data_IF_449868360918
#
_entry.id   IF_449868360918
#
_cell.length_a   1.000
_cell.length_b   1.000
_cell.length_c   1.000
_cell.angle_alpha   90.00
_cell.angle_beta   90.00
_cell.angle_gamma   90.00
#
_symmetry.space_group_name_H-M   'P 1'
#
loop_
_entity.id
_entity.type
_entity.pdbx_description
1 polymer ?
#
# COMPACT_ATOMS: atom_id res chain seq x y z
N UNK A 1 17.28 -10.64 11.43
CA UNK A 1 17.75 -10.15 9.66
C UNK A 1 16.82 -9.53 9.30
N UNK A 2 16.94 -8.59 8.44
CA UNK A 2 16.00 -7.63 8.03
C UNK A 2 16.14 -7.56 6.10
N UNK A 3 15.53 -7.23 5.38
CA UNK A 3 15.77 -7.87 4.12
C UNK A 3 14.93 -6.12 3.39
N UNK A 4 15.18 -5.74 2.43
CA UNK A 4 14.93 -4.06 1.71
C UNK A 4 14.57 -4.85 0.22
N UNK A 5 13.00 -4.28 -0.22
CA UNK A 5 13.36 -4.23 -1.75
C UNK A 5 13.10 -2.94 -2.06
N UNK A 6 13.18 -2.39 -3.20
CA UNK A 6 12.78 -1.22 -4.05
C UNK A 6 11.84 -1.48 -5.02
N UNK A 7 11.33 -0.94 -5.60
CA UNK A 7 10.38 -0.84 -6.47
C UNK A 7 10.95 0.03 -7.57
N UNK A 8 11.92 1.01 -7.31
CA UNK A 8 12.27 1.99 -8.50
C UNK A 8 11.96 3.54 -8.61
N UNK A 9 10.84 3.31 -7.52
CA UNK A 9 10.24 4.67 -7.48
C UNK A 9 11.61 6.08 -7.65
N UNK A 10 11.29 6.92 -8.29
CA UNK A 10 12.61 7.79 -8.20
C UNK A 10 12.66 8.68 -6.79
N UNK A 11 11.53 8.75 -5.86
CA UNK A 11 11.58 9.47 -4.70
C UNK A 11 12.67 8.43 -3.75
N UNK A 12 12.67 7.56 -3.43
CA UNK A 12 13.34 6.27 -2.92
C UNK A 12 14.97 6.86 -2.63
N UNK A 13 15.43 6.96 -3.38
CA UNK A 13 16.98 7.25 -3.11
C UNK A 13 17.00 8.38 -2.85
N UNK A 14 16.44 9.80 -2.97
CA UNK A 14 16.14 11.30 -2.87
C UNK A 14 15.67 10.98 -1.37
N UNK A 15 14.54 10.70 -1.20
CA UNK A 15 14.36 10.64 0.66
C UNK A 15 14.90 9.77 1.35
N UNK A 16 15.48 8.30 0.74
CA UNK A 16 15.91 7.49 1.84
C UNK A 16 15.49 6.40 2.37
N UNK A 17 14.19 5.88 1.29
CA UNK A 17 13.39 4.42 1.78
C UNK A 17 13.58 4.11 0.80
N UNK A 18 12.61 2.67 1.87
CA UNK A 18 12.80 1.00 0.72
C UNK A 18 11.38 0.84 0.44
N UNK A 19 10.76 -0.04 -0.76
CA UNK A 19 9.58 0.15 -0.91
C UNK A 19 8.84 -0.79 -0.03
N UNK A 20 9.71 -1.75 0.70
CA UNK A 20 9.23 -2.39 1.76
C UNK A 20 10.64 -2.99 2.82
N UNK A 21 10.37 -3.57 4.04
CA UNK A 21 10.95 -3.91 4.76
C UNK A 21 10.83 -5.26 5.49
N UNK A 22 11.42 -6.30 5.75
CA UNK A 22 11.26 -7.31 5.94
C UNK A 22 11.76 -7.08 7.62
N UNK A 23 11.61 -7.08 8.80
CA UNK A 23 12.23 -7.45 9.68
C UNK A 23 11.57 -8.65 11.20
N UNK A 24 12.37 -9.71 10.87
CA UNK A 24 11.89 -11.32 11.26
C UNK A 24 10.51 -11.48 10.20
N UNK A 25 9.66 -11.59 11.13
CA UNK A 25 8.11 -11.63 10.84
C UNK A 25 7.29 -10.71 10.31
N UNK A 26 7.74 -9.18 10.72
CA UNK A 26 6.96 -8.20 10.29
C UNK A 26 7.59 -7.53 8.72
N UNK A 27 6.55 -7.57 7.59
CA UNK A 27 6.62 -6.67 6.86
C UNK A 27 5.97 -5.35 6.58
N UNK A 28 6.75 -4.31 6.64
CA UNK A 28 6.30 -2.48 6.34
C UNK A 28 6.43 -2.76 4.99
N UNK A 29 5.42 -2.07 4.51
CA UNK A 29 5.23 -1.75 3.20
C UNK A 29 5.18 -0.31 3.20
N UNK A 30 5.84 0.69 2.57
CA UNK A 30 6.00 2.09 2.14
C UNK A 30 4.74 2.45 1.77
N UNK A 31 4.01 3.66 1.27
CA UNK A 31 2.94 4.17 0.91
C UNK A 31 3.12 4.36 -0.55
N UNK A 32 2.37 3.31 -1.03
CA UNK A 32 2.27 3.01 -2.66
C UNK A 32 1.18 3.60 -3.04
N UNK A 33 1.06 4.49 -4.73
CA UNK A 33 0.44 5.16 -5.29
C UNK A 33 0.40 4.36 -6.57
N UNK A 34 -0.90 5.13 -7.53
CA UNK A 34 -0.50 4.66 -8.87
C UNK A 34 0.06 5.43 -9.49
N UNK A 35 1.86 4.57 -9.38
CA UNK A 35 2.28 5.08 -9.90
C UNK A 35 3.10 4.29 -10.94
N UNK A 36 2.94 4.27 -12.53
CA UNK A 36 3.75 3.22 -13.01
C UNK A 36 5.02 3.88 -13.89
N UNK A 37 6.51 3.07 -13.75
CA UNK A 37 7.81 3.74 -14.22
C UNK A 37 7.69 5.53 -14.05
N UNK A 38 7.56 5.52 -13.15
CA UNK A 38 7.55 7.17 -12.27
C UNK A 38 6.42 7.99 -12.43
N UNK A 39 5.42 7.63 -13.46
CA UNK A 39 4.59 8.41 -13.92
C UNK A 39 2.69 8.08 -13.26
N UNK A 40 2.68 9.08 -12.70
CA UNK A 40 0.85 8.88 -12.12
C UNK A 40 -0.06 8.36 -13.29
N UNK A 41 -0.93 7.47 -12.51
CA UNK A 41 -1.50 6.78 -13.66
C UNK A 41 -3.34 6.81 -13.25
N UNK A 42 -4.04 7.18 -14.16
CA UNK A 42 -5.44 6.81 -13.66
C UNK A 42 -5.53 7.84 -13.02
N UNK A 43 -5.19 8.96 -13.98
CA UNK A 43 -5.85 10.52 -13.63
C UNK A 43 -7.00 10.81 -13.11
N UNK A 44 -7.60 11.04 -12.23
CA UNK A 44 -8.72 11.41 -11.75
C UNK A 44 -10.06 10.13 -11.47
N UNK A 45 -9.52 8.99 -11.34
CA UNK A 45 -10.00 7.71 -10.80
C UNK A 45 -9.33 7.21 -9.52
N UNK A 46 -10.41 7.65 -8.96
CA UNK A 46 -10.04 7.13 -7.29
C UNK A 46 -10.01 5.46 -6.97
N UNK A 47 -11.02 4.92 -7.61
CA UNK A 47 -11.16 3.17 -7.76
C UNK A 47 -9.62 2.86 -8.59
N UNK A 48 -9.55 3.36 -9.46
CA UNK A 48 -8.01 2.65 -10.37
C UNK A 48 -7.04 2.69 -9.53
N UNK A 49 -7.02 4.22 -8.78
CA UNK A 49 -6.14 4.36 -8.38
C UNK A 49 -5.46 3.53 -7.12
N UNK A 50 -6.65 3.37 -6.42
CA UNK A 50 -6.74 2.37 -5.30
C UNK A 50 -6.07 0.97 -5.50
N UNK A 51 -6.65 0.58 -6.92
CA UNK A 51 -6.40 -1.09 -7.31
C UNK A 51 -5.27 -0.76 -7.69
N UNK A 52 -4.38 0.05 -8.40
CA UNK A 52 -3.14 -0.01 -8.69
C UNK A 52 -2.07 0.49 -7.23
N UNK A 53 -2.72 0.95 -6.77
CA UNK A 53 -1.74 1.43 -4.94
C UNK A 53 -1.46 0.07 -4.34
N UNK A 54 -2.73 -0.77 -4.37
CA UNK A 54 -2.81 -2.02 -3.98
C UNK A 54 -1.96 -2.91 -4.09
N UNK A 55 -2.10 -3.22 -5.56
CA UNK A 55 -1.25 -3.74 -6.75
C UNK A 55 0.08 -3.91 -5.87
N UNK A 56 0.33 -2.29 -5.79
CA UNK A 56 1.85 -2.35 -5.53
C UNK A 56 2.62 -2.55 -4.04
N UNK A 57 0.92 -2.64 -3.24
CA UNK A 57 1.30 -3.63 -2.12
C UNK A 57 1.83 -4.92 -2.04
N UNK A 58 1.18 -5.59 -3.13
CA UNK A 58 1.15 -7.03 -3.05
C UNK A 58 1.96 -7.58 -3.53
N UNK A 59 2.69 -6.85 -4.82
CA UNK A 59 3.96 -7.02 -5.15
C UNK A 59 5.10 -6.75 -4.17
N UNK A 60 4.69 -5.94 -3.22
CA UNK A 60 5.77 -5.71 -2.46
C UNK A 60 6.05 -6.49 -1.13
N UNK A 61 4.87 -7.16 -1.20
CA UNK A 61 4.99 -8.35 -0.08
C UNK A 61 5.40 -10.13 -0.34
N UNK A 62 4.83 -10.17 -2.06
CA UNK A 62 5.41 -10.79 -2.59
C UNK A 62 6.95 -11.46 -2.41
N UNK A 63 7.75 -10.14 -2.74
CA UNK A 63 8.77 -10.46 -2.94
C UNK A 63 9.33 -10.08 -1.76
N UNK A 64 9.06 -10.52 -0.46
CA UNK A 64 9.18 -10.54 1.10
C UNK A 64 8.85 -11.99 1.47
N UNK A 65 8.47 -12.81 0.65
CA UNK A 65 7.67 -13.79 1.07
C UNK A 65 6.15 -13.49 1.97
N UNK A 66 5.06 -12.46 1.88
CA UNK A 66 4.17 -12.30 2.25
C UNK A 66 2.97 -12.25 1.04
N UNK A 67 1.77 -12.40 2.17
CA UNK A 67 0.28 -12.32 0.51
C UNK A 67 -0.36 -11.92 1.64
N UNK A 68 -1.42 -11.30 0.81
CA UNK A 68 -2.31 -10.34 1.32
C UNK A 68 -3.04 -10.80 2.56
N UNK A 69 -3.38 -12.01 2.80
CA UNK A 69 -3.73 -12.75 4.10
C UNK A 69 -2.84 -12.65 5.25
N UNK A 70 -1.47 -11.80 4.63
CA UNK A 70 -0.74 -11.42 6.32
C UNK A 70 -0.99 -10.22 6.75
N UNK A 71 -1.74 -8.98 5.94
CA UNK A 71 -1.68 -7.86 6.43
C UNK A 71 -2.45 -8.01 7.64
N UNK A 72 -1.74 -7.56 7.69
CA UNK A 72 -2.38 -7.02 9.52
C UNK A 72 -3.06 -5.61 9.96
N UNK A 73 -2.57 -4.54 8.90
CA UNK A 73 -2.62 -2.48 9.16
C UNK A 73 -2.78 -2.20 7.92
N UNK A 74 -3.81 -1.80 7.41
CA UNK A 74 -3.38 -0.79 6.32
C UNK A 74 -3.71 0.87 6.67
N UNK A 75 -3.16 1.78 6.20
CA UNK A 75 -3.57 3.00 6.47
C UNK A 75 -3.33 3.50 4.80
N UNK A 76 -4.55 3.96 4.88
CA UNK A 76 -5.36 5.14 3.45
C UNK A 76 -4.70 6.27 3.86
N UNK A 77 -4.38 6.98 2.69
CA UNK A 77 -4.24 8.38 2.76
C UNK A 77 -4.89 9.10 1.58
N UNK A 78 -5.99 10.12 2.00
CA UNK A 78 -6.73 10.73 0.55
C UNK A 78 -6.89 11.91 0.40
N UNK A 79 -6.96 12.43 -0.76
CA UNK A 79 -6.82 13.72 -0.44
C UNK A 79 -8.34 14.08 -0.91
N UNK A 80 -9.22 13.55 -1.38
CA UNK A 80 -10.87 14.06 -1.17
C UNK A 80 -11.47 12.94 -0.22
N UNK A 81 -12.20 12.92 0.82
CA UNK A 81 -12.91 12.05 1.68
C UNK A 81 -14.12 11.70 1.11
N UNK A 82 -14.72 12.47 0.04
CA UNK A 82 -15.85 12.29 -0.37
C UNK A 82 -15.91 11.03 -1.37
N UNK A 83 -14.60 10.81 -1.55
CA UNK A 83 -14.42 9.76 -3.50
C UNK A 83 -13.94 8.27 -2.04
N UNK A 84 -14.67 8.30 -0.84
CA UNK A 84 -14.59 7.13 0.09
C UNK A 84 -14.85 5.50 -0.80
N UNK A 85 -16.02 6.02 -0.74
CA UNK A 85 -16.75 4.54 -1.83
C UNK A 85 -15.87 3.64 -3.02
N UNK A 86 -15.49 4.59 -3.33
CA UNK A 86 -14.65 4.42 -4.64
C UNK A 86 -13.36 3.38 -3.97
N UNK A 87 -12.68 4.26 -3.40
CA UNK A 87 -11.70 3.79 -2.45
C UNK A 87 -11.65 2.51 -1.96
N UNK A 88 -13.00 2.75 -0.83
CA UNK A 88 -13.24 1.36 -0.16
C UNK A 88 -13.40 0.19 -1.01
N UNK A 89 -14.26 0.05 -2.34
CA UNK A 89 -14.77 -0.67 -3.02
C UNK A 89 -13.30 -1.32 -3.17
N UNK A 90 -12.07 -0.69 -3.88
CA UNK A 90 -11.60 -1.35 -4.37
C UNK A 90 -10.52 -2.03 -2.94
N UNK A 91 -10.26 -1.19 -2.07
CA UNK A 91 -9.54 -1.84 -0.94
C UNK A 91 -10.48 -2.95 -0.46
N UNK A 92 -12.14 -3.50 -0.32
CA UNK A 92 -12.54 -4.44 -0.25
C UNK A 92 -12.72 -5.68 -1.12
N UNK A 93 -12.36 -5.57 -2.25
CA UNK A 93 -12.28 -6.42 -3.03
C UNK A 93 -10.40 -7.13 -3.04
N UNK A 94 -9.80 -6.35 -2.75
CA UNK A 94 -8.66 -7.35 -1.56
C UNK A 94 -8.73 -7.89 -0.44
N UNK A 95 -9.54 -6.48 0.34
CA UNK A 95 -9.24 -7.28 1.77
C UNK A 95 -10.45 -7.61 2.24
N UNK A 96 -11.68 -7.86 1.61
CA UNK A 96 -13.09 -8.01 2.31
C UNK A 96 -13.13 -9.21 3.17
N UNK A 97 -12.04 -10.83 2.64
CA UNK A 97 -12.30 -11.19 3.56
C UNK A 97 -11.62 -11.49 4.96
N UNK A 98 -10.17 -10.67 4.59
CA UNK A 98 -8.85 -10.43 5.68
C UNK A 98 -9.37 -9.97 7.06
N UNK A 99 -9.91 -8.32 6.56
CA UNK A 99 -10.44 -7.52 7.07
C UNK A 99 -8.98 -7.18 7.86
N UNK A 100 -8.03 -6.42 7.90
CA UNK A 100 -7.49 -5.99 8.70
C UNK A 100 -7.58 -4.78 9.09
N UNK A 101 -6.98 -4.04 10.23
CA UNK A 101 -7.28 -2.79 11.14
C UNK A 101 -6.59 -1.83 9.95
N UNK A 102 -7.91 -0.92 9.46
CA UNK A 102 -7.49 0.01 8.39
C UNK A 102 -8.24 1.27 9.21
N UNK A 103 -7.56 2.84 8.29
CA UNK A 103 -7.70 3.95 8.59
C UNK A 103 -7.69 4.00 7.53
N UNK A 104 -8.85 5.21 7.33
CA UNK A 104 -8.59 6.22 5.82
C UNK A 104 -8.36 7.52 6.36
N UNK A 105 -7.74 8.09 6.29
CA UNK A 105 -7.74 10.07 6.82
C UNK A 105 -7.96 10.66 5.30
N UNK A 106 -8.17 12.26 5.34
CA UNK A 106 -8.14 13.05 4.18
C UNK A 106 -6.50 13.61 4.36
N UNK A 107 -5.83 13.64 3.97
CA UNK A 107 -4.67 14.40 3.64
C UNK A 107 -4.66 15.97 2.82
N UNK A 108 -4.09 17.12 3.65
CA UNK A 108 -3.77 18.43 2.36
C UNK A 108 -2.99 17.86 1.47
N UNK A 109 -2.06 17.06 0.95
CA UNK A 109 -1.31 16.59 -0.59
C UNK A 109 -0.69 15.40 -0.26
N UNK A 110 -0.30 14.98 -1.08
CA UNK A 110 0.44 13.86 -1.62
C UNK A 110 2.00 14.29 -2.37
N UNK A 111 2.99 13.91 -2.74
CA UNK A 111 3.98 14.03 -3.13
C UNK A 111 3.72 14.32 -4.85
N UNK A 112 2.59 14.58 -5.30
CA UNK A 112 1.83 14.60 -6.76
C UNK A 112 0.39 15.16 -6.54
N UNK A 113 0.47 16.16 -7.18
CA UNK A 113 -1.27 16.72 -7.12
C UNK A 113 -2.50 15.53 -8.13
N UNK A 114 -1.82 14.92 -8.74
CA UNK A 114 -2.54 13.60 -9.63
C UNK A 114 -2.55 12.40 -8.55
N UNK A 115 -2.20 12.51 -7.27
CA UNK A 115 -2.21 11.12 -6.67
C UNK A 115 -3.53 11.25 -5.69
N UNK A 116 -4.83 11.03 -5.87
CA UNK A 116 -5.66 10.24 -5.15
C UNK A 116 -5.43 9.87 -3.96
N UNK A 117 -4.71 8.92 -3.45
CA UNK A 117 -4.57 7.99 -2.38
C UNK A 117 -3.57 7.47 -2.64
N UNK A 118 -2.74 6.96 -1.11
CA UNK A 118 -1.56 6.19 -0.73
C UNK A 118 -2.10 5.37 -0.02
N UNK A 119 -1.29 4.29 -0.29
CA UNK A 119 -1.83 3.12 0.69
C UNK A 119 -0.47 2.50 1.29
N UNK A 120 -0.63 2.31 2.54
CA UNK A 120 0.91 1.44 3.13
C UNK A 120 0.23 0.68 4.10
N UNK A 121 0.65 -0.27 4.23
CA UNK A 121 0.74 -1.55 4.91
C UNK A 121 1.59 -2.21 5.87
N UNK A 122 0.82 -3.15 6.98
CA UNK A 122 1.91 -3.67 7.54
C UNK A 122 1.18 -5.55 7.78
N UNK A 123 2.46 -5.99 7.70
CA UNK A 123 2.01 -7.79 7.13
C UNK A 123 2.96 -8.55 8.62
N UNK A 124 2.33 -9.88 8.93
CA UNK A 124 2.49 -10.24 10.29
C UNK A 124 2.84 -11.77 9.53
N UNK A 125 4.07 -12.83 9.05
CA UNK A 125 3.84 -14.07 8.66
C UNK A 125 4.42 -14.83 10.18
N UNK A 126 4.34 -14.62 10.82
CA UNK A 126 5.36 -15.07 12.18
C UNK A 126 4.64 -16.84 12.90
N UNK A 127 3.66 -16.93 12.52
CA UNK A 127 3.07 -17.65 13.13
C UNK A 127 1.56 -18.29 12.09
N UNK A 128 2.11 -19.98 11.61
CA UNK A 128 0.74 -20.15 10.76
C UNK A 128 0.14 -20.30 11.47
N UNK A 129 -0.17 -20.27 12.53
CA UNK A 129 -1.18 -20.50 13.41
C UNK A 129 -1.39 -21.58 14.36
N UNK A 130 -2.18 -21.34 15.61
CA UNK A 130 -2.02 -22.04 16.39
C UNK A 130 -2.42 -23.69 15.59
N UNK A 131 -2.11 -24.67 15.69
CA UNK A 131 -3.07 -25.75 15.49
C UNK A 131 -4.20 -25.72 15.71
#
# INVERSE_FOLDING_TARGET
MTERVSSGAPWEPVIGYSRAVRAGNTIYVSGCTATVEGEVVAVGDAYEQTRLALQGVIDALARLGAEPQHVVRTRVYVTDITRWPDIGRAHGEVFGDIRPASTMVEVAALLDPRMLVEVEATAWTGDAGPA
#
